data_IF_074013905239
#
_entry.id   IF_074013905239
#
_cell.length_a   1.000
_cell.length_b   1.000
_cell.length_c   1.000
_cell.angle_alpha   90.00
_cell.angle_beta   90.00
_cell.angle_gamma   90.00
#
_symmetry.space_group_name_H-M   'P 1'
#
loop_
_entity.id
_entity.type
_entity.pdbx_description
1 polymer ?
#
# COMPACT_ATOMS: atom_id res chain seq x y z
N UNK A 1 -5.43 6.62 -24.55
CA UNK A 1 -3.90 7.62 -24.35
C UNK A 1 -3.30 6.16 -24.09
N UNK A 2 -2.03 5.51 -24.83
CA UNK A 2 -1.16 4.49 -24.54
C UNK A 2 -0.17 5.08 -24.05
N UNK A 3 -0.16 5.98 -23.23
CA UNK A 3 0.89 7.11 -22.74
C UNK A 3 1.73 6.80 -21.57
N UNK A 4 0.59 5.55 -20.31
CA UNK A 4 1.46 5.57 -19.20
C UNK A 4 1.57 3.40 -18.78
N UNK A 5 3.02 3.38 -18.43
CA UNK A 5 3.29 1.71 -17.80
C UNK A 5 3.61 2.07 -16.23
N UNK A 6 3.09 1.30 -15.63
CA UNK A 6 2.96 1.23 -13.83
C UNK A 6 3.81 0.01 -13.53
N UNK A 7 4.98 0.70 -12.50
CA UNK A 7 6.02 -0.02 -11.55
C UNK A 7 5.74 0.32 -10.52
N UNK A 8 5.30 -0.83 -9.56
CA UNK A 8 4.86 -1.41 -8.22
C UNK A 8 6.40 -1.74 -7.80
N UNK A 9 6.90 -0.93 -6.48
CA UNK A 9 8.09 -1.38 -5.79
C UNK A 9 6.80 -2.35 -4.46
N UNK A 10 7.25 -4.03 -4.13
CA UNK A 10 6.78 -4.70 -3.07
C UNK A 10 8.21 -5.23 -2.94
N UNK A 11 9.24 -4.21 -2.56
CA UNK A 11 10.68 -5.00 -2.19
C UNK A 11 11.14 -4.19 -0.70
N UNK A 12 10.74 -3.23 0.26
CA UNK A 12 10.81 -2.71 1.39
C UNK A 12 10.11 -3.25 2.20
N UNK A 13 11.30 -3.55 3.21
CA UNK A 13 10.65 -4.32 4.52
C UNK A 13 10.50 -3.04 5.45
N UNK A 14 9.49 -2.77 6.08
CA UNK A 14 9.01 -2.17 7.11
C UNK A 14 8.91 -3.12 8.70
N UNK A 15 10.09 -2.66 9.39
CA UNK A 15 10.34 -3.84 10.84
C UNK A 15 9.63 -3.02 11.25
N UNK A 16 8.76 -1.69 11.34
CA UNK A 16 7.65 -1.35 11.96
C UNK A 16 6.60 -1.70 12.24
N UNK A 17 6.03 -2.56 11.31
CA UNK A 17 4.93 -3.70 11.18
C UNK A 17 4.62 -5.01 11.45
N UNK A 18 6.26 -5.09 12.15
CA UNK A 18 6.11 -6.27 12.92
C UNK A 18 5.71 -8.04 12.52
N UNK A 19 4.83 -7.93 13.56
CA UNK A 19 4.05 -9.14 13.20
C UNK A 19 3.41 -9.35 11.90
N UNK A 20 2.78 -8.36 11.47
CA UNK A 20 1.81 -8.32 10.77
C UNK A 20 2.53 -8.21 9.01
N UNK A 21 3.86 -8.27 9.32
CA UNK A 21 5.08 -8.64 7.83
C UNK A 21 5.42 -10.05 7.65
N UNK A 22 5.54 -11.28 9.61
CA UNK A 22 5.43 -12.18 9.69
C UNK A 22 5.82 -13.01 8.51
N UNK A 23 4.93 -13.14 7.93
CA UNK A 23 4.28 -14.52 6.84
C UNK A 23 3.86 -13.73 5.50
N UNK A 24 4.30 -12.36 5.00
CA UNK A 24 3.65 -11.34 4.13
C UNK A 24 4.24 -10.85 4.13
N UNK A 25 4.47 -9.47 2.50
CA UNK A 25 5.39 -8.68 2.11
C UNK A 25 4.19 -7.23 2.69
N UNK A 26 4.89 -6.13 3.01
CA UNK A 26 3.41 -5.09 3.09
C UNK A 26 2.53 -4.55 2.50
N UNK A 27 2.42 -5.11 1.20
CA UNK A 27 1.57 -5.18 -0.08
C UNK A 27 0.45 -5.94 0.07
N UNK A 28 0.67 -6.71 1.32
CA UNK A 28 -0.23 -7.96 1.12
C UNK A 28 -0.82 -7.92 2.12
N UNK A 29 -0.65 -7.04 3.22
CA UNK A 29 -1.13 -7.07 4.97
C UNK A 29 -2.99 -6.59 4.35
N UNK A 30 -4.12 -6.81 5.12
CA UNK A 30 -5.29 -6.65 4.85
C UNK A 30 -5.72 -5.29 5.36
N UNK A 31 -6.53 -4.70 4.57
CA UNK A 31 -6.83 -3.41 5.22
C UNK A 31 -8.63 -3.49 4.61
N UNK A 32 -8.99 -2.65 5.61
CA UNK A 32 -10.55 -2.25 5.10
C UNK A 32 -11.37 -2.73 5.09
N UNK A 33 -10.94 -4.51 5.85
CA UNK A 33 -11.99 -5.64 5.93
C UNK A 33 -12.38 -6.22 4.61
N UNK A 34 -11.66 -5.85 3.66
CA UNK A 34 -11.79 -7.07 2.22
C UNK A 34 -10.76 -6.52 1.10
N UNK A 35 -9.75 -5.63 1.64
CA UNK A 35 -8.70 -5.10 0.38
C UNK A 35 -7.27 -5.64 1.28
N UNK A 36 -6.20 -5.69 0.29
CA UNK A 36 -5.11 -5.34 0.58
C UNK A 36 -4.42 -4.02 0.25
N UNK A 37 -2.93 -3.95 0.59
CA UNK A 37 -2.45 -2.12 0.67
C UNK A 37 -2.49 -2.55 -0.77
N UNK A 38 -2.03 -3.51 -1.59
CA UNK A 38 -1.67 -2.86 -3.49
C UNK A 38 -2.75 -3.18 -4.13
N UNK A 39 -3.90 -3.38 -3.52
CA UNK A 39 -5.02 -3.33 -4.31
C UNK A 39 -5.37 -2.22 -4.92
N UNK A 40 -5.32 -0.67 -3.71
CA UNK A 40 -5.28 0.82 -4.27
C UNK A 40 -4.51 0.90 -5.13
N UNK A 41 -2.92 0.80 -5.26
CA UNK A 41 -2.90 1.46 -6.26
C UNK A 41 -2.70 0.40 -7.64
N UNK A 42 -3.11 -0.61 -7.88
CA UNK A 42 -3.91 -1.33 -8.72
C UNK A 42 -5.31 -1.09 -9.51
N UNK A 43 -5.68 -0.32 -8.31
CA UNK A 43 -7.57 -0.20 -9.27
C UNK A 43 -7.35 1.42 -9.33
N UNK A 44 -6.26 2.50 -8.81
CA UNK A 44 -5.86 3.30 -9.47
C UNK A 44 -5.26 3.59 -10.80
N UNK A 45 -4.26 2.67 -10.85
CA UNK A 45 -3.32 1.92 -12.45
C UNK A 45 -5.04 1.86 -13.31
N UNK A 46 -5.68 1.07 -13.42
CA UNK A 46 -7.20 0.46 -13.65
C UNK A 46 -7.53 1.49 -14.11
N UNK A 47 -7.95 2.36 -13.37
CA UNK A 47 -9.10 3.43 -13.58
C UNK A 47 -8.30 4.25 -14.19
N UNK A 48 -7.01 4.54 -14.77
CA UNK A 48 -6.05 5.32 -15.56
C UNK A 48 -6.49 4.70 -17.04
N UNK A 49 -6.75 3.30 -17.29
CA UNK A 49 -7.06 2.82 -18.52
C UNK A 49 -5.00 1.90 -18.15
N UNK A 50 -4.53 1.93 -17.66
CA UNK A 50 -3.16 1.57 -17.17
C UNK A 50 -3.58 0.05 -17.50
N UNK A 51 -3.10 -0.99 -18.30
CA UNK A 51 -3.43 -2.63 -18.32
C UNK A 51 -1.66 -3.43 -18.15
N UNK A 52 -0.68 -2.93 -18.33
CA UNK A 52 0.93 -2.81 -18.09
C UNK A 52 1.45 -2.78 -17.01
N UNK A 53 1.49 -3.39 -15.75
CA UNK A 53 2.26 -3.20 -14.53
C UNK A 53 2.96 -4.17 -14.36
N UNK A 54 4.13 -3.93 -13.66
CA UNK A 54 5.40 -4.57 -13.41
C UNK A 54 5.49 -4.47 -11.97
N UNK A 55 5.13 -5.81 -11.42
CA UNK A 55 5.46 -5.52 -9.61
C UNK A 55 6.83 -5.89 -9.50
N UNK A 56 7.70 -5.34 -8.73
CA UNK A 56 8.99 -6.07 -8.50
C UNK A 56 8.80 -6.44 -6.81
N UNK A 57 9.33 -7.55 -6.91
CA UNK A 57 9.24 -8.42 -5.70
C UNK A 57 10.32 -8.63 -4.90
N UNK A 58 10.53 -9.23 -3.31
CA UNK A 58 11.32 -9.21 -2.89
C UNK A 58 11.10 -9.95 -1.12
N UNK A 59 11.70 -11.03 -1.18
CA UNK A 59 11.23 -12.04 0.20
C UNK A 59 9.53 -12.46 0.32
N UNK A 60 9.21 -12.44 1.37
CA UNK A 60 7.88 -12.88 1.35
C UNK A 60 6.72 -12.90 0.37
N UNK A 61 6.85 -12.82 -0.91
CA UNK A 61 5.86 -12.63 -1.70
C UNK A 61 4.68 -13.77 -2.26
N UNK A 62 4.78 -15.08 -1.39
CA UNK A 62 3.66 -16.12 -1.75
C UNK A 62 2.48 -15.22 -1.71
N UNK A 63 2.69 -14.66 -0.46
CA UNK A 63 0.99 -13.97 -0.29
C UNK A 63 0.65 -13.23 -1.13
N UNK A 64 1.32 -12.30 -1.74
CA UNK A 64 1.22 -11.55 -2.80
C UNK A 64 0.61 -12.22 -4.01
N UNK A 65 1.71 -13.45 -4.61
CA UNK A 65 1.34 -14.25 -6.10
C UNK A 65 0.06 -14.55 -5.76
N UNK A 66 -0.53 -15.26 -4.44
CA UNK A 66 -2.16 -15.76 -4.34
C UNK A 66 -3.06 -14.89 -4.45
N UNK A 67 -2.77 -13.53 -4.03
CA UNK A 67 -3.39 -12.80 -4.05
C UNK A 67 -3.38 -11.83 -5.73
N UNK A 68 -2.80 -11.47 -6.21
CA UNK A 68 -2.31 -10.96 -7.37
C UNK A 68 -2.99 -12.15 -8.69
N UNK A 69 -2.74 -13.20 -8.32
CA UNK A 69 -2.65 -14.10 -9.59
C UNK A 69 -2.47 -14.03 -10.95
N UNK A 70 -3.27 -13.50 -12.03
CA UNK A 70 -2.90 -13.11 -13.72
C UNK A 70 -3.58 -11.95 -13.99
N UNK A 71 -3.95 -10.90 -12.52
CA UNK A 71 -4.25 -9.34 -12.74
C UNK A 71 -6.08 -9.69 -12.97
N UNK A 72 -6.38 -10.25 -13.32
CA UNK A 72 -7.71 -10.75 -13.64
C UNK A 72 -8.85 -9.38 -12.78
N UNK A 73 -8.67 -9.33 -11.80
CA UNK A 73 -9.51 -8.16 -10.67
C UNK A 73 -9.25 -6.97 -11.72
N UNK A 74 -8.15 -6.65 -12.14
CA UNK A 74 -7.80 -5.01 -12.39
C UNK A 74 -7.85 -4.85 -13.66
N UNK A 75 -8.59 -6.15 -15.24
CA UNK A 75 -8.19 -6.18 -16.08
C UNK A 75 -6.87 -6.35 -16.49
N UNK A 76 -5.90 -6.85 -16.16
CA UNK A 76 -4.45 -6.89 -16.55
C UNK A 76 -3.94 -8.63 -16.61
N UNK A 77 -4.93 -9.04 -17.21
CA UNK A 77 -5.07 -10.70 -17.47
C UNK A 77 -5.01 -10.69 -19.05
N UNK A 78 -3.45 -10.24 -19.40
CA UNK A 78 -3.41 -10.02 -21.09
C UNK A 78 -2.66 -11.32 -21.58
N UNK A 79 -2.70 -11.30 -23.03
CA UNK A 79 -2.33 -12.58 -23.31
C UNK A 79 -0.53 -11.43 -23.93
N UNK A 80 -0.44 -10.13 -23.97
CA UNK A 80 0.46 -9.67 -24.51
C UNK A 80 0.52 -8.24 -23.15
N UNK A 81 1.85 -7.91 -22.80
CA UNK A 81 1.41 -6.95 -21.41
C UNK A 81 1.12 -7.26 -20.10
N UNK A 82 0.23 -6.94 -19.69
CA UNK A 82 -0.60 -7.34 -18.31
C UNK A 82 0.13 -7.25 -17.41
N UNK A 83 -0.07 -8.12 -16.43
CA UNK A 83 0.09 -7.95 -14.73
C UNK A 83 1.54 -8.76 -14.62
N UNK A 84 3.08 -8.14 -14.45
CA UNK A 84 3.77 -9.05 -14.48
C UNK A 84 4.58 -8.84 -13.50
N UNK A 85 5.10 -9.95 -12.78
CA UNK A 85 5.73 -10.25 -11.42
C UNK A 85 7.13 -10.41 -11.35
N UNK A 86 8.01 -9.21 -11.12
CA UNK A 86 9.66 -9.34 -11.39
C UNK A 86 10.06 -9.92 -10.00
N UNK A 87 10.41 -11.01 -9.93
CA UNK A 87 11.38 -11.63 -8.76
C UNK A 87 12.86 -10.58 -8.67
N UNK A 88 13.30 -10.92 -7.45
CA UNK A 88 14.93 -10.50 -7.54
C UNK A 88 16.50 -11.27 -8.72
N UNK A 89 15.60 -12.22 -9.38
CA UNK A 89 16.54 -13.24 -10.15
C UNK A 89 16.34 -12.90 -11.37
N UNK A 90 15.23 -11.99 -11.70
CA UNK A 90 15.35 -11.47 -14.08
C UNK A 90 16.12 -11.86 -14.13
N UNK A 91 17.43 -11.06 -13.83
CA UNK A 91 18.44 -10.65 -14.96
C UNK A 91 19.94 -11.02 -13.51
N UNK A 92 20.16 -11.97 -14.13
CA UNK A 92 21.93 -12.42 -13.64
C UNK A 92 23.07 -11.68 -13.51
N UNK A 93 22.90 -10.53 -14.12
CA UNK A 93 24.19 -9.73 -14.64
C UNK A 93 24.40 -8.75 -13.16
N UNK A 94 23.79 -8.83 -12.79
CA UNK A 94 23.59 -7.64 -11.65
C UNK A 94 23.32 -7.65 -10.32
N UNK A 95 22.77 -8.78 -9.99
CA UNK A 95 22.39 -9.19 -8.59
C UNK A 95 23.78 -10.04 -7.74
N UNK A 96 23.91 -9.50 -6.91
CA UNK A 96 24.52 -10.41 -5.39
C UNK A 96 24.36 -10.62 -4.53
N UNK A 97 23.27 -11.05 -4.64
CA UNK A 97 22.21 -11.98 -3.66
C UNK A 97 22.25 -11.67 -2.27
N UNK A 98 20.88 -10.50 -2.47
CA UNK A 98 20.86 -9.61 -0.91
C UNK A 98 20.07 -8.88 -0.93
N UNK A 99 18.83 -8.04 -0.53
CA UNK A 99 17.74 -7.25 -0.57
C UNK A 99 18.65 -5.89 -1.31
N UNK A 100 17.72 -5.46 -1.90
CA UNK A 100 18.02 -4.38 -2.93
C UNK A 100 18.07 -3.29 -2.12
N UNK A 101 19.09 -2.57 -2.15
CA UNK A 101 19.91 -1.37 -1.08
C UNK A 101 18.85 0.17 -1.42
N UNK A 102 18.31 0.05 -2.94
CA UNK A 102 16.95 1.00 -3.12
C UNK A 102 16.26 0.94 -4.41
N UNK A 103 15.46 1.68 -5.36
CA UNK A 103 14.82 1.74 -6.39
C UNK A 103 15.54 1.16 -7.59
N UNK A 104 16.27 2.11 -7.66
CA UNK A 104 17.63 1.79 -8.70
C UNK A 104 17.98 0.34 -8.86
N UNK A 105 18.48 -0.25 -7.73
CA UNK A 105 19.13 -1.47 -8.21
C UNK A 105 18.22 -2.13 -8.73
N UNK A 106 17.14 -1.97 -7.72
CA UNK A 106 15.95 -3.28 -8.29
C UNK A 106 15.62 -2.86 -9.81
N UNK A 107 15.20 -1.77 -9.93
CA UNK A 107 15.31 -1.39 -11.76
C UNK A 107 16.46 -2.17 -12.71
N UNK A 108 17.65 -1.74 -11.91
CA UNK A 108 18.73 -2.47 -12.71
C UNK A 108 18.52 -4.08 -12.55
N UNK A 109 17.98 -4.28 -11.61
CA UNK A 109 17.84 -6.23 -11.25
C UNK A 109 16.58 -6.71 -12.53
N UNK A 110 16.08 -5.31 -13.30
CA UNK A 110 14.93 -5.87 -14.10
C UNK A 110 14.94 -4.95 -15.41
N UNK A 111 15.84 -4.40 -15.48
CA UNK A 111 16.53 -3.75 -17.30
C UNK A 111 16.02 -4.68 -18.28
N UNK A 112 16.05 -5.32 -18.81
CA UNK A 112 15.29 -6.24 -20.08
C UNK A 112 14.06 -5.81 -19.76
N UNK A 113 13.54 -5.98 -18.95
CA UNK A 113 11.88 -5.90 -18.28
C UNK A 113 11.42 -4.14 -18.92
N UNK A 114 12.62 -3.37 -18.49
CA UNK A 114 12.38 -1.89 -18.80
C UNK A 114 12.34 -1.50 -20.31
N UNK A 115 13.35 -1.92 -21.09
CA UNK A 115 13.78 -1.80 -22.62
C UNK A 115 12.50 -2.44 -23.01
N UNK A 116 11.45 -3.47 -22.85
CA UNK A 116 10.82 -4.08 -23.17
C UNK A 116 9.24 -2.89 -23.21
N UNK A 117 9.35 -2.27 -22.07
CA UNK A 117 8.30 -0.97 -21.88
C UNK A 117 7.80 -0.40 -23.54
N UNK A 118 6.92 -0.63 -23.92
CA UNK A 118 6.14 0.29 -25.15
C UNK A 118 5.96 1.81 -25.32
N UNK A 119 5.13 1.66 -23.86
CA UNK A 119 4.46 2.90 -23.25
C UNK A 119 6.20 4.40 -22.89
N UNK A 120 5.22 5.91 -23.32
CA UNK A 120 6.41 6.84 -23.16
C UNK A 120 6.91 6.92 -21.86
N UNK A 121 5.64 6.97 -21.03
CA UNK A 121 5.69 7.30 -19.74
C UNK A 121 6.02 6.10 -18.74
N UNK A 122 6.30 6.62 -17.46
CA UNK A 122 6.23 5.38 -16.61
C UNK A 122 5.65 6.06 -15.12
N UNK A 123 4.71 5.45 -14.47
CA UNK A 123 4.65 6.14 -12.83
C UNK A 123 5.46 4.74 -12.15
N UNK A 124 6.22 5.35 -11.35
CA UNK A 124 6.85 4.29 -9.53
C UNK A 124 6.24 4.92 -8.88
N UNK A 125 5.79 3.57 -8.14
CA UNK A 125 4.92 3.56 -6.73
C UNK A 125 5.22 2.49 -5.95
N UNK A 126 5.53 3.15 -4.48
CA UNK A 126 5.56 2.04 -3.97
C UNK A 126 4.11 1.40 -3.72
N UNK A 127 4.26 0.31 -2.79
CA UNK A 127 3.02 -0.71 -2.34
C UNK A 127 2.24 -0.40 -1.24
N UNK A 128 2.93 0.23 -0.37
CA UNK A 128 2.65 0.42 0.52
C UNK A 128 0.99 1.89 1.21
N UNK A 129 1.46 2.44 0.04
CA UNK A 129 0.17 3.67 -0.24
C UNK A 129 -1.17 3.71 -0.49
N UNK A 130 -1.95 3.45 0.57
CA UNK A 130 -3.69 3.64 0.63
C UNK A 130 -3.97 5.05 0.06
N UNK A 131 -4.39 5.22 -1.17
CA UNK A 131 -4.97 6.59 -2.00
C UNK A 131 -5.88 6.37 -2.92
N UNK A 132 -6.71 7.46 -3.26
CA UNK A 132 -7.39 6.73 -4.56
C UNK A 132 -7.37 8.19 -5.16
N UNK A 133 -6.61 8.51 -6.09
CA UNK A 133 -5.33 9.08 -6.94
C UNK A 133 -6.07 9.15 -8.83
N UNK A 134 -6.39 10.18 -9.08
CA UNK A 134 -6.68 10.55 -10.71
C UNK A 134 -5.61 10.28 -11.30
N UNK A 135 -4.55 9.04 -11.56
CA UNK A 135 -3.22 9.09 -11.86
C UNK A 135 -3.20 9.67 -13.60
N UNK A 136 -4.57 9.67 -14.15
CA UNK A 136 -4.44 10.73 -15.20
C UNK A 136 -4.82 12.48 -15.42
N UNK A 137 -4.49 12.60 -14.21
CA UNK A 137 -4.50 14.29 -13.76
C UNK A 137 -3.04 13.99 -13.56
N UNK A 138 -2.41 13.37 -12.79
CA UNK A 138 -0.77 13.74 -12.60
C UNK A 138 -0.16 13.50 -13.96
N UNK A 139 -0.65 12.51 -14.96
CA UNK A 139 0.22 12.84 -16.52
C UNK A 139 -0.24 13.88 -17.14
N UNK A 140 -1.33 14.37 -16.88
CA UNK A 140 -1.72 15.54 -18.00
C UNK A 140 -1.30 17.00 -17.10
N UNK A 141 -0.88 17.09 -15.64
CA UNK A 141 0.21 17.41 -15.39
C UNK A 141 1.49 17.93 -15.28
N UNK A 142 2.10 16.47 -15.96
CA UNK A 142 3.51 16.38 -15.74
C UNK A 142 3.39 17.11 -17.67
N UNK A 143 3.24 16.36 -18.22
CA UNK A 143 3.03 16.82 -19.68
C UNK A 143 2.89 18.35 -20.11
N UNK A 144 1.73 19.05 -19.41
CA UNK A 144 1.29 20.69 -19.76
C UNK A 144 2.88 21.72 -18.80
N UNK A 145 3.32 21.16 -17.71
CA UNK A 145 4.31 21.64 -17.39
C UNK A 145 5.92 21.41 -17.72
N UNK A 146 5.60 20.07 -18.66
CA UNK A 146 7.07 19.95 -19.56
C UNK A 146 8.24 19.53 -18.26
N UNK A 147 7.76 18.72 -17.17
CA UNK A 147 8.24 17.87 -16.38
C UNK A 147 9.63 16.99 -16.47
N UNK A 148 11.01 16.90 -16.20
CA UNK A 148 11.40 15.30 -16.66
C UNK A 148 11.03 14.57 -15.44
N UNK A 149 10.46 14.91 -14.21
CA UNK A 149 9.96 14.08 -13.11
C UNK A 149 9.05 14.78 -12.16
N UNK A 150 7.88 14.67 -12.21
CA UNK A 150 6.87 14.54 -11.72
C UNK A 150 6.70 13.91 -10.25
N UNK A 151 6.74 14.67 -8.97
CA UNK A 151 6.60 14.13 -7.33
C UNK A 151 5.10 14.24 -6.85
N UNK A 152 4.18 13.05 -6.70
CA UNK A 152 3.44 13.16 -6.04
C UNK A 152 3.45 13.34 -4.59
N UNK A 153 3.04 14.80 -4.02
CA UNK A 153 2.97 15.03 -2.60
C UNK A 153 1.69 15.43 -1.56
N UNK A 154 1.70 15.65 -0.65
CA UNK A 154 0.69 16.41 0.12
C UNK A 154 1.34 17.15 0.99
N UNK A 155 0.25 18.10 1.40
CA UNK A 155 0.84 19.12 2.73
C UNK A 155 1.23 18.68 4.10
N UNK A 156 1.67 18.81 4.17
CA UNK A 156 2.58 18.31 5.45
C UNK A 156 1.59 18.46 6.93
N UNK A 157 0.96 16.90 7.37
CA UNK A 157 0.45 16.80 8.18
C UNK A 157 1.31 16.86 9.29
N UNK A 158 1.13 15.33 10.34
CA UNK A 158 2.28 14.90 11.07
C UNK A 158 3.20 14.48 10.86
N UNK A 159 4.78 15.13 11.56
CA UNK A 159 6.35 14.80 11.06
C UNK A 159 6.42 13.05 11.03
N UNK A 160 6.88 12.67 9.39
CA UNK A 160 7.32 11.28 9.22
C UNK A 160 8.36 11.11 9.45
N UNK A 161 8.93 10.30 10.36
CA UNK A 161 10.33 9.95 10.16
C UNK A 161 10.51 9.07 9.06
N UNK A 162 11.90 9.37 8.72
CA UNK A 162 12.84 8.53 7.51
C UNK A 162 11.98 8.95 6.13
N UNK A 163 10.90 10.05 5.87
CA UNK A 163 9.89 10.03 4.55
C UNK A 163 10.88 11.63 3.97
N UNK A 164 10.56 11.42 2.72
CA UNK A 164 11.10 12.84 1.49
C UNK A 164 10.58 13.79 2.04
N UNK A 165 10.65 14.87 1.85
CA UNK A 165 9.75 16.36 1.90
C UNK A 165 10.44 17.23 0.75
N UNK A 166 9.88 17.94 0.87
CA UNK A 166 9.76 18.91 -0.68
C UNK A 166 9.36 20.52 -0.11
N UNK A 167 10.39 21.59 -0.60
CA UNK A 167 10.07 22.80 -0.65
C UNK A 167 9.73 23.03 -2.08
N UNK A 168 8.55 23.78 -2.41
CA UNK A 168 8.04 24.09 -3.36
C UNK A 168 8.49 25.32 -4.07
N UNK A 169 8.16 25.87 -5.35
CA UNK A 169 8.04 27.37 -5.40
C UNK A 169 6.79 27.74 -6.01
N UNK A 170 6.04 29.03 -6.38
CA UNK A 170 4.53 28.55 -6.33
C UNK A 170 3.94 28.70 -7.61
N UNK A 171 5.08 27.83 -8.44
CA UNK A 171 4.54 27.25 -9.36
C UNK A 171 4.47 25.90 -9.14
N UNK A 172 4.84 25.15 -8.51
CA UNK A 172 4.78 23.71 -7.67
C UNK A 172 6.24 23.20 -8.80
N UNK A 173 6.81 24.29 -8.85
CA UNK A 173 8.68 23.38 -8.78
C UNK A 173 8.63 22.69 -7.52
N UNK A 174 9.73 21.74 -7.91
CA UNK A 174 10.55 21.33 -6.55
C UNK A 174 11.94 21.91 -6.45
N UNK A 175 11.98 22.91 -5.29
CA UNK A 175 13.25 23.67 -5.42
C UNK A 175 14.13 23.20 -4.43
N UNK A 176 13.77 22.12 -3.47
CA UNK A 176 14.84 21.12 -2.49
C UNK A 176 13.82 19.76 -2.43
N UNK A 177 14.33 19.31 -1.71
CA UNK A 177 14.61 17.84 -1.76
C UNK A 177 15.22 17.20 -0.65
N UNK A 178 14.31 16.98 0.51
CA UNK A 178 14.71 16.73 2.17
C UNK A 178 14.58 15.33 2.56
N UNK A 179 15.70 14.35 2.22
CA UNK A 179 15.61 12.86 2.30
C UNK A 179 15.99 12.75 3.87
N UNK A 180 15.23 11.89 4.76
CA UNK A 180 14.85 11.74 6.27
C UNK A 180 15.31 12.88 7.14
N UNK A 181 14.76 13.90 7.13
CA UNK A 181 15.10 15.19 7.76
C UNK A 181 14.57 14.98 9.05
N UNK A 182 15.07 15.75 10.11
CA UNK A 182 14.92 15.90 11.55
C UNK A 182 13.61 16.35 12.03
N UNK A 183 13.40 17.33 10.95
CA UNK A 183 11.48 17.57 11.10
C UNK A 183 11.31 18.47 9.61
N UNK A 184 9.49 18.75 9.76
CA UNK A 184 9.29 18.73 8.27
C UNK A 184 9.65 19.93 7.81
N UNK A 185 9.62 19.37 6.32
CA UNK A 185 10.37 20.67 5.47
C UNK A 185 9.35 20.86 4.38
N UNK A 186 8.24 21.54 4.45
CA UNK A 186 6.97 21.71 3.43
C UNK A 186 6.29 20.30 3.03
N UNK A 187 6.22 20.26 2.16
CA UNK A 187 5.28 19.10 0.87
C UNK A 187 5.82 17.22 1.48
N UNK A 188 4.97 16.49 2.15
CA UNK A 188 5.36 14.97 2.38
C UNK A 188 5.48 13.94 0.95
N UNK A 189 6.57 13.88 0.44
CA UNK A 189 6.52 12.70 -0.58
C UNK A 189 5.31 11.80 -0.54
N UNK A 190 4.60 11.18 -1.30
CA UNK A 190 3.68 10.14 -1.40
C UNK A 190 4.68 9.08 -2.16
N UNK A 191 6.03 8.92 -2.76
CA UNK A 191 7.06 8.07 -3.47
C UNK A 191 6.05 7.56 -4.29
N UNK A 192 5.46 8.19 -5.20
CA UNK A 192 5.10 8.23 -6.53
C UNK A 192 5.32 9.02 -7.34
N UNK A 193 6.06 8.68 -8.41
CA UNK A 193 6.44 9.61 -9.46
C UNK A 193 5.76 9.14 -10.73
N UNK A 194 6.07 9.85 -11.61
CA UNK A 194 5.75 10.29 -13.24
C UNK A 194 7.01 10.76 -14.20
N UNK A 195 7.77 10.18 -14.98
CA UNK A 195 8.72 10.52 -15.95
C UNK A 195 8.90 9.69 -16.92
N UNK A 196 9.37 10.29 -17.99
CA UNK A 196 9.24 9.61 -18.96
C UNK A 196 10.49 8.19 -19.22
N UNK A 197 10.01 6.97 -19.78
CA UNK A 197 10.84 5.76 -20.09
C UNK A 197 12.21 6.13 -20.61
N UNK A 198 12.14 7.02 -21.37
CA UNK A 198 14.21 7.12 -21.41
C UNK A 198 14.84 7.73 -20.72
N UNK A 199 14.20 8.58 -20.16
CA UNK A 199 15.23 9.44 -18.56
C UNK A 199 14.87 8.04 -17.86
N UNK A 200 13.83 6.97 -17.61
CA UNK A 200 14.26 6.29 -16.27
C UNK A 200 15.40 5.41 -17.03
N UNK A 201 15.51 4.78 -18.65
CA UNK A 201 16.56 3.78 -18.55
C UNK A 201 18.21 4.65 -18.58
N UNK A 202 17.91 5.38 -18.79
CA UNK A 202 19.37 6.68 -18.25
C UNK A 202 19.27 6.88 -17.18
N UNK A 203 19.10 7.20 -16.24
CA UNK A 203 18.74 6.85 -14.94
C UNK A 203 19.27 5.62 -14.04
N UNK A 204 18.77 4.72 -14.74
CA UNK A 204 19.10 3.67 -14.01
C UNK A 204 20.92 3.36 -14.75
N UNK A 205 21.25 3.17 -16.10
CA UNK A 205 22.28 2.74 -16.27
C UNK A 205 23.49 3.55 -15.73
N UNK A 206 23.25 5.41 -15.62
CA UNK A 206 24.20 6.02 -15.23
C UNK A 206 24.32 5.92 -13.90
N UNK A 207 22.79 5.56 -13.09
CA UNK A 207 23.18 5.30 -11.42
C UNK A 207 23.94 4.03 -11.08
N UNK A 208 23.67 2.78 -12.06
CA UNK A 208 24.19 1.75 -11.88
C UNK A 208 25.52 1.50 -12.10
N UNK A 209 26.68 2.47 -13.10
CA UNK A 209 27.86 2.67 -13.17
C UNK A 209 28.26 3.19 -12.24
N UNK A 210 27.58 4.09 -11.68
CA UNK A 210 28.57 4.83 -10.26
C UNK A 210 28.13 4.47 -8.78
N UNK A 211 27.56 3.41 -9.02
CA UNK A 211 27.00 2.14 -7.65
C UNK A 211 26.34 3.07 -6.73
N UNK A 212 25.41 4.27 -6.77
CA UNK A 212 24.23 4.27 -6.73
C UNK A 212 23.10 4.19 -6.89
N UNK A 213 21.90 3.81 -5.82
CA UNK A 213 20.89 3.14 -5.68
C UNK A 213 19.71 3.29 -4.91
N UNK A 214 19.86 4.54 -4.53
CA UNK A 214 18.57 5.36 -3.73
C UNK A 214 18.02 6.41 -4.86
N UNK A 215 16.52 6.40 -4.98
CA UNK A 215 16.36 7.13 -6.00
C UNK A 215 15.69 8.44 -5.34
N UNK A 216 15.54 8.52 -4.15
CA UNK A 216 15.82 9.91 -3.63
C UNK A 216 16.86 10.28 -3.28
N UNK A 217 17.92 10.01 -2.91
CA UNK A 217 19.32 10.76 -2.60
C UNK A 217 19.56 10.70 -3.63
N UNK A 218 20.06 9.97 -4.52
CA UNK A 218 20.48 10.40 -5.82
C UNK A 218 20.02 10.78 -7.37
N UNK A 219 18.56 10.67 -7.32
CA UNK A 219 18.27 11.34 -8.32
C UNK A 219 17.33 11.98 -7.86
N UNK A 220 16.19 12.06 -6.72
CA UNK A 220 15.82 13.40 -6.77
C UNK A 220 16.32 14.05 -6.14
N UNK A 221 17.29 14.27 -4.63
CA UNK A 221 18.18 15.06 -4.31
C UNK A 221 19.40 15.34 -5.20
N UNK A 222 20.07 14.59 -5.43
CA UNK A 222 21.42 14.84 -6.44
C UNK A 222 21.20 14.88 -7.59
N UNK A 223 20.24 15.26 -8.33
CA UNK A 223 19.89 15.88 -9.51
C UNK A 223 19.03 16.85 -9.65
N UNK A 224 18.45 17.38 -8.92
CA UNK A 224 17.42 18.47 -8.31
C UNK A 224 18.16 19.73 -9.62
N UNK A 225 19.36 20.37 -9.46
CA UNK A 225 20.13 20.96 -10.07
C UNK A 225 20.24 21.13 -12.04
N UNK A 226 19.99 19.99 -12.26
CA UNK A 226 20.20 19.26 -13.63
C UNK A 226 18.59 19.18 -14.29
N UNK A 227 17.41 18.14 -13.41
CA UNK A 227 16.29 17.95 -13.80
C UNK A 227 15.24 19.09 -12.96
N UNK A 228 13.93 18.47 -14.43
CA UNK A 228 12.95 19.80 -13.65
C UNK A 228 11.85 19.02 -13.01
N UNK A 229 11.94 19.14 -11.64
CA UNK A 229 11.36 18.30 -10.86
C UNK A 229 10.38 19.08 -10.80
N UNK A 230 8.97 18.87 -10.92
CA UNK A 230 7.63 18.92 -10.53
C UNK A 230 7.27 18.30 -9.22
N UNK A 231 5.65 18.97 -9.10
CA UNK A 231 4.86 18.22 -8.04
C UNK A 231 3.98 18.83 -8.23
N UNK A 232 3.07 17.61 -7.62
CA UNK A 232 1.48 17.04 -7.82
C UNK A 232 0.67 17.55 -6.41
N UNK A 233 0.40 18.31 -6.03
CA UNK A 233 -0.08 18.24 -4.78
C UNK A 233 -1.57 17.52 -4.59
N UNK A 234 -1.76 16.82 -3.66
CA UNK A 234 -2.78 15.51 -3.46
C UNK A 234 -3.43 16.43 -1.87
N UNK A 235 -4.33 16.56 -2.30
CA UNK A 235 -5.16 17.51 -1.14
C UNK A 235 -5.93 16.38 -0.37
N UNK A 236 -6.07 15.08 -0.60
CA UNK A 236 -7.07 14.07 -0.44
C UNK A 236 -6.49 13.40 0.57
N UNK A 237 -7.22 12.06 1.05
CA UNK A 237 -6.93 11.04 1.76
C UNK A 237 -5.61 10.47 0.79
N UNK A 238 -4.72 10.07 1.82
CA UNK A 238 -3.83 9.63 1.60
C UNK A 238 -2.43 9.13 2.50
N UNK A 239 -2.84 7.67 3.33
CA UNK A 239 -1.86 6.82 3.89
C UNK A 239 -0.84 6.22 3.74
N UNK A 240 0.21 5.83 4.16
CA UNK A 240 1.29 4.69 4.50
C UNK A 240 1.83 4.37 5.71
N UNK A 241 1.49 2.87 4.91
CA UNK A 241 1.60 1.70 6.52
C UNK A 241 2.99 1.16 6.91
N UNK A 242 3.69 2.53 7.71
CA UNK A 242 5.31 2.17 8.22
C UNK A 242 5.10 1.49 9.48
N UNK A 243 4.05 0.98 10.73
CA UNK A 243 3.94 0.73 11.73
C UNK A 243 3.03 0.24 12.19
N UNK A 244 2.68 -0.61 13.10
CA UNK A 244 1.67 -1.88 13.29
C UNK A 244 0.44 -0.51 13.95
N UNK A 245 1.32 0.88 14.90
CA UNK A 245 0.55 2.24 15.08
C UNK A 245 0.09 2.93 13.90
N UNK A 246 0.68 2.82 13.17
CA UNK A 246 -0.25 3.56 12.20
C UNK A 246 -1.10 2.86 11.00
N UNK A 247 -0.66 1.73 10.70
CA UNK A 247 -1.93 0.43 10.57
C UNK A 247 -2.82 0.43 10.99
N UNK A 248 -2.82 0.44 12.30
CA UNK A 248 -4.58 0.83 13.63
C UNK A 248 -4.53 1.71 13.12
N UNK A 249 -4.42 3.03 13.07
CA UNK A 249 -4.56 3.96 13.28
C UNK A 249 -5.57 4.61 11.73
N UNK A 250 -4.55 4.19 10.62
CA UNK A 250 -5.73 4.14 9.50
C UNK A 250 -6.64 3.53 9.11
N UNK A 251 -6.45 2.19 9.80
CA UNK A 251 -7.64 1.45 9.77
C UNK A 251 -8.68 1.93 10.60
N UNK A 252 -8.98 2.38 11.64
CA UNK A 252 -9.70 3.21 12.03
C UNK A 252 -10.55 3.94 11.71
N UNK A 253 -9.41 4.71 11.03
CA UNK A 253 -9.56 6.31 10.50
C UNK A 253 -11.02 5.75 9.10
N UNK A 254 -11.06 4.16 9.08
CA UNK A 254 -12.50 3.76 7.82
C UNK A 254 -13.62 3.80 8.47
N UNK A 255 -13.83 3.84 10.23
CA UNK A 255 -14.77 3.95 10.36
C UNK A 255 -16.21 5.57 10.13
N UNK A 256 -14.85 6.59 9.66
CA UNK A 256 -15.06 7.69 9.47
C UNK A 256 -16.29 7.61 8.29
N UNK A 257 -17.32 7.91 8.05
CA UNK A 257 -17.91 8.32 6.94
C UNK A 257 -17.41 9.02 5.72
N UNK A 258 -16.83 10.14 6.05
CA UNK A 258 -15.68 11.23 5.30
C UNK A 258 -14.43 10.57 4.99
N UNK A 259 -14.16 9.84 5.39
CA UNK A 259 -12.93 8.87 4.67
C UNK A 259 -13.32 7.92 4.21
N UNK A 260 -14.47 6.77 4.44
CA UNK A 260 -14.67 5.82 3.45
C UNK A 260 -15.16 6.68 2.06
N UNK A 261 -16.07 7.81 2.21
CA UNK A 261 -16.83 8.28 0.66
C UNK A 261 -15.69 8.96 -0.11
N UNK A 262 -14.27 8.88 0.46
CA UNK A 262 -13.13 9.71 -0.42
C UNK A 262 -12.49 8.39 -1.10
N UNK A 263 -11.64 7.66 -0.22
CA UNK A 263 -11.02 6.33 -0.31
C UNK A 263 -11.94 5.34 -1.13
N UNK A 264 -13.00 5.36 -1.15
CA UNK A 264 -14.20 4.58 -1.62
C UNK A 264 -14.89 5.31 -2.81
N UNK A 265 -14.35 6.48 -3.59
CA UNK A 265 -15.38 7.33 -4.55
C UNK A 265 -16.00 5.94 -5.73
N UNK A 266 -17.10 6.46 -5.44
CA UNK A 266 -18.13 5.70 -6.88
C UNK A 266 -17.55 5.62 -8.09
N UNK A 267 -17.21 7.09 -8.29
CA UNK A 267 -16.78 7.22 -9.67
C UNK A 267 -15.05 6.44 -10.20
N UNK A 268 -14.44 6.10 -8.87
CA UNK A 268 -13.15 5.62 -8.88
C UNK A 268 -13.32 4.35 -8.03
N UNK A 269 -13.68 3.03 -8.31
CA UNK A 269 -14.21 1.71 -7.20
C UNK A 269 -12.98 1.35 -6.96
N UNK A 270 -12.23 0.88 -5.92
CA UNK A 270 -11.20 0.34 -5.40
C UNK A 270 -11.31 -1.40 -5.29
N UNK A 271 -11.04 -1.92 -6.62
CA UNK A 271 -11.10 -3.22 -6.73
C UNK A 271 -10.49 -4.28 -6.00
N UNK A 272 -10.57 -5.81 -5.59
CA UNK A 272 -9.80 -6.11 -4.04
C UNK A 272 -10.42 -7.64 -5.17
N UNK A 273 -9.91 -8.76 -5.32
CA UNK A 273 -10.08 -10.53 -5.30
C UNK A 273 -11.07 -10.39 -4.56
N UNK A 274 -12.21 -11.17 -5.04
CA UNK A 274 -13.58 -11.64 -4.82
C UNK A 274 -13.51 -12.77 -3.34
N UNK A 275 -14.08 -12.55 -2.03
CA UNK A 275 -13.57 -14.18 -1.37
C UNK A 275 -15.17 -14.12 -1.79
N UNK A 276 -15.32 -15.77 -1.93
CA UNK A 276 -16.49 -16.83 -2.64
C UNK A 276 -17.16 -17.09 -0.84
N UNK A 277 -17.48 -16.11 -0.05
CA UNK A 277 -18.13 -16.35 1.31
C UNK A 277 -19.67 -15.90 1.36
N UNK A 278 -20.42 -16.37 2.41
CA UNK A 278 -21.90 -16.48 2.46
C UNK A 278 -22.22 -14.87 3.15
N UNK A 279 -23.40 -14.48 2.60
CA UNK A 279 -23.63 -13.12 3.66
C UNK A 279 -23.46 -13.22 5.19
N UNK A 280 -23.01 -12.50 5.94
CA UNK A 280 -22.64 -12.39 7.30
C UNK A 280 -24.10 -12.73 8.32
N UNK A 281 -24.41 -13.22 9.45
CA UNK A 281 -25.15 -13.79 9.50
C UNK A 281 -25.13 -12.78 11.24
N UNK A 282 -26.00 -12.18 11.85
CA UNK A 282 -26.25 -10.77 13.12
C UNK A 282 -27.01 -12.25 13.91
N UNK A 283 -27.22 -12.42 14.82
CA UNK A 283 -27.80 -12.95 15.70
C UNK A 283 -28.85 -12.68 16.18
N UNK A 284 -29.82 -12.88 16.99
CA UNK A 284 -30.76 -11.94 17.73
C UNK A 284 -30.13 -11.65 18.80
N UNK A 285 -30.00 -10.31 19.56
CA UNK A 285 -29.41 -10.63 20.93
C UNK A 285 -27.81 -9.67 20.72
N UNK A 286 -27.43 -9.99 19.39
CA UNK A 286 -25.75 -9.14 19.04
C UNK A 286 -26.19 -7.63 19.08
N UNK A 287 -25.21 -6.82 19.78
CA UNK A 287 -25.24 -5.67 19.24
C UNK A 287 -23.80 -5.53 18.36
N UNK A 288 -24.38 -4.31 17.26
CA UNK A 288 -23.07 -4.19 16.51
C UNK A 288 -23.18 -2.57 16.44
N UNK A 289 -22.20 -1.91 16.75
CA UNK A 289 -22.04 -0.20 16.66
C UNK A 289 -20.92 -0.20 15.65
N UNK A 290 -21.07 1.28 15.08
CA UNK A 290 -19.68 1.33 14.23
C UNK A 290 -18.51 0.96 13.70
N UNK A 291 -19.13 -0.55 13.15
CA UNK A 291 -18.58 -1.36 12.60
C UNK A 291 -18.06 -1.88 11.04
N UNK A 292 -17.14 -1.99 10.60
CA UNK A 292 -16.96 -2.40 9.45
C UNK A 292 -17.13 -4.25 9.30
N UNK A 293 -18.13 -4.83 8.69
CA UNK A 293 -18.15 -6.02 8.82
C UNK A 293 -17.88 -6.99 7.43
N UNK A 294 -17.15 -7.81 7.23
CA UNK A 294 -17.16 -8.41 5.45
C UNK A 294 -17.96 -9.53 5.74
N UNK A 295 -17.85 -9.91 4.83
CA UNK A 295 -18.76 -11.41 4.03
C UNK A 295 -18.50 -12.27 5.23
N UNK A 296 -19.21 -13.48 5.46
CA UNK A 296 -18.86 -14.95 6.28
C UNK A 296 -19.01 -14.70 7.49
N UNK A 297 -19.43 -13.59 7.90
CA UNK A 297 -19.25 -13.46 9.91
C UNK A 297 -20.48 -13.73 9.82
N UNK A 298 -20.30 -14.33 11.40
CA UNK A 298 -21.52 -15.21 12.57
C UNK A 298 -20.82 -13.92 13.74
N UNK A 299 -22.09 -13.19 14.14
CA UNK A 299 -22.08 -12.03 15.12
C UNK A 299 -22.81 -12.89 16.07
N UNK A 300 -22.54 -13.22 17.18
CA UNK A 300 -24.02 -13.41 18.66
C UNK A 300 -23.54 -12.84 19.37
N UNK A 301 -22.44 -12.01 20.31
CA UNK A 301 -21.71 -11.01 21.08
C UNK A 301 -21.94 -9.45 20.43
N UNK A 302 -21.20 -8.86 21.08
CA UNK A 302 -20.79 -7.62 21.43
C UNK A 302 -20.07 -6.87 20.16
N UNK A 303 -20.13 -5.51 19.50
CA UNK A 303 -19.23 -5.44 18.34
C UNK A 303 -19.08 -3.81 18.24
N UNK A 304 -18.07 -3.14 18.83
CA UNK A 304 -18.33 -1.43 18.61
C UNK A 304 -16.76 -1.27 18.57
N UNK A 305 -17.23 -0.14 16.75
CA UNK A 305 -15.81 0.35 16.87
C UNK A 305 -14.61 -0.85 15.85
N UNK A 306 -15.00 -1.93 15.20
CA UNK A 306 -14.42 -2.69 14.89
C UNK A 306 -14.71 -3.36 13.58
N UNK A 307 -13.22 -3.66 12.76
CA UNK A 307 -13.01 -4.51 11.77
C UNK A 307 -13.19 -5.50 11.56
N UNK A 308 -13.47 -6.27 11.12
CA UNK A 308 -14.11 -7.58 10.83
C UNK A 308 -14.08 -8.06 9.54
N UNK A 309 -12.89 -8.81 9.31
CA UNK A 309 -12.81 -9.04 7.65
C UNK A 309 -13.34 -10.92 7.61
N UNK A 310 -13.48 -11.41 6.25
CA UNK A 310 -14.50 -12.39 6.17
C UNK A 310 -14.26 -13.68 6.94
N UNK A 311 -15.37 -14.23 7.27
CA UNK A 311 -15.48 -15.73 8.38
C UNK A 311 -15.50 -15.14 9.68
N UNK A 312 -15.07 -14.21 10.05
CA UNK A 312 -15.06 -13.99 11.36
C UNK A 312 -16.43 -14.43 12.54
N UNK A 313 -15.84 -15.00 13.63
CA UNK A 313 -16.77 -16.16 13.94
C UNK A 313 -16.90 -14.98 15.96
N UNK A 314 -17.93 -14.34 16.29
CA UNK A 314 -18.08 -13.47 17.65
C UNK A 314 -18.98 -14.36 18.61
N UNK A 315 -18.93 -15.36 19.28
CA UNK A 315 -19.57 -16.01 20.05
C UNK A 315 -20.15 -15.43 21.12
N UNK A 316 -21.23 -15.90 21.49
CA UNK A 316 -22.39 -15.19 22.97
C UNK A 316 -21.68 -14.52 23.92
N UNK A 317 -21.84 -13.34 24.67
CA UNK A 317 -21.00 -12.99 25.95
C UNK A 317 -19.66 -12.04 25.32
N UNK A 318 -19.11 -12.68 23.83
CA UNK A 318 -17.95 -11.78 23.82
C UNK A 318 -18.00 -10.57 23.50
N UNK A 319 -17.19 -9.69 24.09
CA UNK A 319 -17.07 -8.04 23.86
C UNK A 319 -15.68 -7.85 23.40
N UNK A 320 -16.32 -7.13 22.17
CA UNK A 320 -15.10 -6.68 20.96
C UNK A 320 -15.20 -4.70 20.88
N UNK A 321 -14.26 -4.62 21.19
CA UNK A 321 -14.09 -2.67 21.05
C UNK A 321 -13.06 -2.22 20.45
N UNK A 322 -12.84 -1.35 19.70
CA UNK A 322 -11.69 -0.87 18.92
C UNK A 322 -10.75 -2.11 18.52
N UNK A 323 -10.93 -2.88 17.70
CA UNK A 323 -10.56 -4.45 17.56
C UNK A 323 -10.43 -4.64 16.16
N UNK A 324 -9.33 -4.88 14.95
CA UNK A 324 -9.22 -5.44 13.58
C UNK A 324 -9.18 -7.14 13.84
N UNK A 325 -10.02 -7.60 13.03
CA UNK A 325 -10.24 -8.90 13.21
C UNK A 325 -9.96 -9.64 11.75
N UNK A 326 -8.68 -10.21 10.86
CA UNK A 326 -8.54 -10.72 10.05
C UNK A 326 -9.30 -11.82 10.12
N UNK A 327 -9.19 -12.37 8.62
CA UNK A 327 -9.79 -13.55 8.13
C UNK A 327 -10.06 -14.98 8.95
N UNK A 328 -11.20 -15.40 9.28
CA UNK A 328 -11.14 -16.73 9.75
C UNK A 328 -10.98 -16.51 11.30
N UNK A 329 -10.92 -15.15 12.16
CA UNK A 329 -10.50 -15.40 13.39
C UNK A 329 -11.88 -15.75 14.10
N UNK A 330 -11.88 -16.49 15.49
CA UNK A 330 -12.75 -17.13 15.96
C UNK A 330 -12.73 -16.41 17.43
N UNK A 331 -13.35 -16.00 18.02
CA UNK A 331 -13.92 -15.27 19.23
C UNK A 331 -14.75 -16.30 19.66
N UNK A 332 -14.12 -16.84 21.02
CA UNK A 332 -15.02 -17.84 21.95
C UNK A 332 -15.92 -16.60 23.19
N UNK A 333 -16.61 -17.67 23.37
CA UNK A 333 -17.79 -17.54 24.49
C UNK A 333 -16.96 -17.03 25.87
N UNK A 334 -17.87 -15.28 26.02
CA UNK A 334 -17.19 -14.83 27.39
C UNK A 334 -16.23 -13.90 27.01
N UNK A 335 -15.79 -13.94 25.81
CA UNK A 335 -14.22 -12.96 25.29
C UNK A 335 -13.95 -11.53 25.67
N UNK A 336 -13.39 -10.85 25.99
CA UNK A 336 -12.68 -9.50 25.87
C UNK A 336 -11.84 -8.83 25.15
N UNK A 337 -11.93 -8.11 24.00
CA UNK A 337 -11.15 -7.77 23.27
C UNK A 337 -10.81 -6.30 23.58
N UNK A 338 -9.71 -5.57 23.34
CA UNK A 338 -10.18 -3.95 23.54
C UNK A 338 -8.17 -3.71 22.53
N UNK A 339 -8.99 -2.92 21.37
CA UNK A 339 -7.44 -2.15 20.59
C UNK A 339 -6.56 -3.26 20.78
N UNK A 340 -6.80 -4.80 19.84
CA UNK A 340 -6.48 -5.73 19.42
C UNK A 340 -6.57 -5.91 17.70
N UNK A 341 -5.03 -6.17 17.07
CA UNK A 341 -5.09 -6.72 15.91
C UNK A 341 -5.19 -8.42 16.07
N UNK A 342 -6.00 -9.05 15.35
CA UNK A 342 -5.74 -10.27 15.17
C UNK A 342 -5.59 -10.67 13.90
N UNK A 343 -4.25 -11.74 13.81
CA UNK A 343 -4.07 -12.11 12.39
C UNK A 343 -4.90 -13.32 11.80
N UNK A 344 -5.09 -13.79 10.21
CA UNK A 344 -5.82 -14.86 10.04
C UNK A 344 -5.56 -16.42 11.00
N UNK A 345 -6.99 -16.45 11.02
CA UNK A 345 -7.07 -17.69 11.66
C UNK A 345 -6.73 -18.26 13.03
N UNK A 346 -6.28 -17.06 13.59
CA UNK A 346 -6.75 -16.84 15.18
C UNK A 346 -7.62 -17.16 15.76
N UNK A 347 -7.39 -18.19 17.02
CA UNK A 347 -8.42 -18.35 18.15
C UNK A 347 -8.14 -18.25 19.42
N UNK A 348 -9.42 -17.30 19.66
CA UNK A 348 -9.16 -16.88 21.33
C UNK A 348 -9.91 -17.65 22.09
N UNK A 349 -9.57 -18.67 23.06
CA UNK A 349 -10.47 -19.26 24.28
C UNK A 349 -11.13 -18.31 25.13
N UNK A 350 -12.41 -19.56 25.51
CA UNK A 350 -13.38 -18.79 26.76
C UNK A 350 -12.65 -17.73 27.42
N UNK A 351 -13.55 -16.88 27.59
CA UNK A 351 -13.30 -16.09 28.90
C UNK A 351 -12.04 -15.52 28.91
N UNK A 352 -11.08 -15.32 27.80
CA UNK A 352 -9.74 -14.62 28.02
C UNK A 352 -10.47 -13.30 27.92
N UNK A 353 -8.94 -12.54 28.25
CA UNK A 353 -9.32 -10.85 28.16
C UNK A 353 -7.71 -10.60 27.81
N UNK A 354 -7.82 -9.43 26.56
CA UNK A 354 -6.78 -9.09 25.81
C UNK A 354 -7.23 -7.56 25.72
N UNK A 355 -6.41 -6.95 26.09
CA UNK A 355 -6.93 -5.55 26.49
C UNK A 355 -5.20 -4.69 25.70
N UNK A 356 -4.89 -4.37 24.80
CA UNK A 356 -3.98 -2.85 24.65
C UNK A 356 -3.95 -1.98 24.82
N UNK A 357 -4.02 -0.78 23.80
CA UNK A 357 -3.59 0.66 23.79
C UNK A 357 -3.80 1.07 23.07
N UNK A 358 -4.96 2.24 22.47
CA UNK A 358 -4.79 2.79 21.19
C UNK A 358 -2.94 3.24 20.45
N UNK A 359 -1.87 3.60 21.49
CA UNK A 359 -0.69 3.93 20.38
C UNK A 359 -0.04 2.81 20.99
N UNK A 360 -0.67 1.81 20.87
CA UNK A 360 -0.06 0.55 21.42
C UNK A 360 -0.61 -0.83 21.41
N UNK A 361 -1.43 -1.02 19.87
CA UNK A 361 -2.52 -2.38 19.79
C UNK A 361 -1.34 -3.68 20.61
N UNK A 362 -2.24 -4.59 21.00
CA UNK A 362 -1.68 -6.13 20.81
C UNK A 362 -2.02 -6.64 19.36
N UNK A 363 -0.91 -7.23 18.37
CA UNK A 363 -1.22 -7.72 17.67
C UNK A 363 -0.97 -9.27 18.00
N UNK A 364 -1.61 -10.33 17.63
CA UNK A 364 -1.64 -12.06 17.77
C UNK A 364 -1.51 -12.26 16.48
N UNK A 365 -0.71 -13.13 16.32
CA UNK A 365 0.32 -14.14 15.33
C UNK A 365 -0.82 -14.53 14.39
N UNK A 366 -0.56 -15.30 12.86
CA UNK A 366 -1.20 -16.00 12.83
C UNK A 366 -1.80 -17.51 12.78
N UNK A 367 -2.49 -17.95 13.18
CA UNK A 367 -2.83 -19.33 13.34
C UNK A 367 -2.60 -19.65 14.99
N UNK A 368 -2.62 -18.50 15.94
CA UNK A 368 -2.43 -18.34 17.52
C UNK A 368 -3.99 -18.84 17.95
N UNK A 369 -3.36 -19.83 18.99
CA UNK A 369 -4.80 -20.11 19.90
C UNK A 369 -4.14 -19.13 21.21
N UNK A 370 -5.26 -18.82 21.73
CA UNK A 370 -4.61 -17.53 22.97
C UNK A 370 -5.59 -17.53 24.23
#
# INVERSE_FOLDING_TARGET
MNGLHGIIFSYEQEPGLRELVEHRMPASVPFGGRYRVVDFMLSNLHAAGITDVGVVLHGNYQSLLDHLGNGKTWDMARKYGGLRLLPPFADNRTYRGGVFRGKLEALAGVRSYLEDIRQDHVVLSDSDLIINLPLADVLSAHLERGADITAVCTASGAFVDNATYFTLAPDGAITQVWCAPTAPRGHRSLELYVLSRELLLSLVEECAAQEKYSFRRDVLAGMSGKLRLQSYVWDGYAAQLRSVREYYERSMELLRPTIRAELFAPARPILAKEDDEASSYLAPGSCVKNSLIADGCTIEGSVENCILFPGVTVERGAELRDAILFKGTRVRDGVTLRHVITDKYVEVLPGRTLIGHESYPIVVSKGSIV
#
